data_IF_482121678843
#
_entry.id   IF_482121678843
#
_cell.length_a   1.000
_cell.length_b   1.000
_cell.length_c   1.000
_cell.angle_alpha   90.00
_cell.angle_beta   90.00
_cell.angle_gamma   90.00
#
_symmetry.space_group_name_H-M   'P 1'
#
loop_
_entity.id
_entity.type
_entity.pdbx_description
1 polymer ?
#
# COMPACT_ATOMS: atom_id res chain seq x y z
N UNK A 1 -10.84 -0.99 -4.85
CA UNK A 1 -10.47 -1.63 -5.88
C UNK A 1 -11.47 -1.94 -6.54
N UNK A 2 -12.15 -3.25 -6.44
CA UNK A 2 -13.35 -4.00 -7.23
C UNK A 2 -14.09 -2.85 -7.92
N UNK A 3 -15.00 -1.95 -6.86
CA UNK A 3 -15.60 -1.34 -7.52
C UNK A 3 -15.31 -0.09 -8.79
N UNK A 4 -13.63 -0.11 -8.31
CA UNK A 4 -13.77 0.88 -9.03
C UNK A 4 -13.74 0.18 -10.82
N UNK A 5 -13.02 -0.71 -10.68
CA UNK A 5 -12.70 -1.42 -11.75
C UNK A 5 -14.29 -2.12 -12.64
N UNK A 6 -15.17 -2.54 -11.99
CA UNK A 6 -16.38 -2.29 -11.96
C UNK A 6 -17.34 -1.03 -12.77
N UNK A 7 -16.78 -0.01 -11.85
CA UNK A 7 -17.35 1.29 -12.48
C UNK A 7 -16.69 1.63 -13.92
N UNK A 8 -15.17 1.30 -14.35
CA UNK A 8 -14.63 1.57 -15.13
C UNK A 8 -15.60 0.62 -16.40
N UNK A 9 -15.52 -0.35 -16.25
CA UNK A 9 -15.96 -1.54 -16.88
C UNK A 9 -17.47 -1.05 -17.46
N UNK A 10 -17.85 -0.01 -16.98
CA UNK A 10 -19.42 0.50 -17.28
C UNK A 10 -20.44 -0.13 -16.71
N UNK A 11 -20.31 -0.54 -15.35
CA UNK A 11 -21.20 -1.26 -14.63
C UNK A 11 -21.72 0.29 -13.73
N UNK A 12 -23.25 0.27 -13.27
CA UNK A 12 -23.57 0.90 -12.93
C UNK A 12 -23.31 0.16 -10.64
N UNK A 13 -22.39 0.94 -10.51
CA UNK A 13 -22.08 0.29 -9.26
C UNK A 13 -22.91 1.33 -7.60
N UNK A 14 -23.02 0.70 -6.93
CA UNK A 14 -23.40 1.37 -5.12
C UNK A 14 -22.18 0.56 -4.77
N UNK A 15 -21.71 1.33 -3.26
CA UNK A 15 -20.97 1.06 -2.92
C UNK A 15 -21.67 1.59 -1.08
N UNK A 16 -21.89 0.57 -0.48
CA UNK A 16 -22.17 1.00 1.23
C UNK A 16 -21.27 0.17 2.08
N UNK A 17 -21.09 1.37 3.06
CA UNK A 17 -19.93 1.35 4.05
C UNK A 17 -20.78 1.78 5.55
N UNK A 18 -20.06 0.95 6.15
CA UNK A 18 -20.84 1.35 7.90
C UNK A 18 -20.02 2.30 8.69
N UNK A 19 -18.60 2.90 8.63
CA UNK A 19 -18.26 3.82 8.81
C UNK A 19 -18.60 5.27 8.33
N UNK A 20 -18.32 6.08 9.11
CA UNK A 20 -18.66 7.70 8.53
C UNK A 20 -17.10 7.48 7.49
N UNK A 21 -17.68 8.77 6.69
CA UNK A 21 -16.99 9.21 5.13
C UNK A 21 -15.41 9.69 5.92
N UNK A 22 -14.08 8.86 6.31
CA UNK A 22 -12.73 9.24 6.67
C UNK A 22 -12.50 10.81 5.87
N UNK A 23 -12.77 10.76 4.81
CA UNK A 23 -12.98 12.19 4.11
C UNK A 23 -13.06 13.81 4.65
N UNK A 24 -14.06 13.74 5.58
CA UNK A 24 -14.48 14.37 5.99
C UNK A 24 -14.69 14.37 7.66
N UNK A 25 -14.55 13.03 8.16
CA UNK A 25 -14.22 13.32 9.87
C UNK A 25 -12.82 12.58 10.48
N UNK A 26 -12.24 12.17 9.38
CA UNK A 26 -10.87 11.99 9.70
C UNK A 26 -11.11 10.31 10.20
N UNK A 27 -9.62 9.43 10.68
CA UNK A 27 -10.17 8.17 10.96
C UNK A 27 -10.47 7.79 12.34
N UNK A 28 -11.72 7.21 12.51
CA UNK A 28 -12.53 6.24 13.74
C UNK A 28 -11.37 5.36 14.52
N UNK A 29 -10.24 6.01 14.98
CA UNK A 29 -9.33 4.73 15.83
C UNK A 29 -7.91 5.68 15.34
N UNK A 30 -7.09 6.59 15.25
CA UNK A 30 -6.25 7.31 16.06
C UNK A 30 -4.74 7.30 15.88
N UNK A 31 -4.67 5.51 14.94
CA UNK A 31 -3.28 5.27 15.14
C UNK A 31 -3.07 4.92 13.45
N UNK A 32 -2.30 5.45 13.14
CA UNK A 32 -1.45 5.03 11.79
C UNK A 32 -1.29 4.00 11.57
N UNK A 33 -1.36 3.11 11.28
CA UNK A 33 -1.27 1.48 10.66
C UNK A 33 -0.62 1.59 9.15
N UNK A 34 0.38 1.68 8.85
CA UNK A 34 1.02 1.59 7.54
C UNK A 34 1.17 0.19 7.62
N UNK A 35 0.83 -0.37 5.89
CA UNK A 35 1.04 -2.04 5.16
C UNK A 35 2.01 -1.61 4.24
N UNK A 36 2.18 -2.64 4.12
CA UNK A 36 3.57 -3.38 3.03
C UNK A 36 2.58 -3.59 1.81
N UNK A 37 2.91 -2.65 0.97
CA UNK A 37 2.38 -2.47 -0.71
C UNK A 37 3.50 -3.60 -1.68
N UNK A 38 3.47 -4.72 -1.97
CA UNK A 38 3.71 -5.23 -2.59
C UNK A 38 3.59 -5.08 -4.43
N UNK A 39 4.48 -5.65 -5.34
CA UNK A 39 4.12 -5.38 -6.47
C UNK A 39 2.81 -5.89 -6.95
N UNK A 40 2.13 -6.71 -6.88
CA UNK A 40 1.00 -7.43 -7.00
C UNK A 40 -0.15 -6.10 -6.43
N UNK A 41 -0.36 -5.03 -5.69
CA UNK A 41 -0.81 -4.50 -5.18
C UNK A 41 -0.56 -2.85 -6.07
N UNK A 42 0.49 -2.87 -6.51
CA UNK A 42 0.97 -1.97 -7.22
C UNK A 42 0.30 -2.12 -8.76
N UNK A 43 0.61 -3.44 -9.44
CA UNK A 43 -0.13 -3.27 -10.37
C UNK A 43 -1.41 -3.14 -10.61
N UNK A 44 -2.09 -3.65 -9.70
CA UNK A 44 -3.76 -3.56 -9.76
C UNK A 44 -3.90 -2.19 -10.09
N UNK A 45 -3.44 -1.28 -8.57
CA UNK A 45 -3.09 0.23 -8.65
C UNK A 45 -2.99 1.16 -9.94
N UNK A 46 -2.08 0.63 -10.62
CA UNK A 46 -1.73 0.89 -12.12
C UNK A 46 -2.68 0.76 -12.97
N UNK A 47 -3.13 0.26 -13.69
CA UNK A 47 -4.30 -0.37 -14.16
C UNK A 47 -5.31 0.51 -14.04
N UNK A 48 -5.74 1.05 -12.74
CA UNK A 48 -6.84 1.63 -12.54
C UNK A 48 -6.10 3.44 -12.37
N UNK A 49 -4.48 3.45 -13.19
CA UNK A 49 -4.12 4.65 -12.81
C UNK A 49 -3.94 5.78 -11.66
N UNK A 50 -3.48 4.82 -10.64
CA UNK A 50 -3.81 5.40 -9.00
C UNK A 50 -2.61 4.94 -8.34
N UNK A 51 -1.59 4.38 -9.35
CA UNK A 51 -0.01 3.85 -8.87
C UNK A 51 0.42 5.24 -8.44
N UNK A 52 0.91 5.96 -9.06
CA UNK A 52 1.49 7.26 -8.87
C UNK A 52 0.75 8.02 -7.63
N UNK A 53 -0.49 8.03 -7.59
CA UNK A 53 -0.76 9.08 -6.48
C UNK A 53 -0.54 7.90 -5.10
N UNK A 54 -0.82 7.29 -4.97
CA UNK A 54 -0.40 6.16 -3.75
C UNK A 54 0.76 5.93 -3.28
N UNK A 55 2.04 6.07 -4.56
CA UNK A 55 3.42 5.67 -4.03
C UNK A 55 4.12 7.14 -3.79
N UNK A 56 3.77 7.73 -4.12
CA UNK A 56 3.73 9.80 -4.01
C UNK A 56 3.49 9.59 -2.11
N UNK A 57 2.87 8.82 -1.32
CA UNK A 57 2.98 8.34 -0.15
C UNK A 57 3.67 7.35 0.32
N UNK A 58 4.17 6.73 -0.06
CA UNK A 58 4.95 5.63 -0.24
C UNK A 58 6.25 5.70 0.21
N UNK A 59 6.73 4.98 1.45
CA UNK A 59 8.42 4.78 1.34
C UNK A 59 8.91 3.23 1.11
N UNK A 60 9.59 3.59 0.14
CA UNK A 60 10.65 2.16 -0.44
C UNK A 60 11.10 1.40 0.84
N UNK A 61 10.58 0.30 0.94
CA UNK A 61 11.74 -0.15 1.84
C UNK A 61 12.54 -1.74 1.06
N UNK A 62 13.81 -1.45 1.04
CA UNK A 62 14.79 -2.24 0.26
C UNK A 62 15.02 -3.74 0.48
N UNK A 63 14.43 -4.01 1.83
CA UNK A 63 14.36 -5.27 2.47
C UNK A 63 14.22 -5.52 4.20
N UNK A 64 14.41 -6.43 5.11
CA UNK A 64 14.36 -6.36 6.10
C UNK A 64 15.38 -6.02 6.94
N UNK A 65 15.45 -5.60 7.85
CA UNK A 65 16.30 -5.29 9.03
C UNK A 65 16.23 -6.01 9.71
N UNK A 66 17.13 -6.67 10.29
CA UNK A 66 17.30 -7.89 11.69
C UNK A 66 18.15 -7.72 12.67
N UNK A 67 17.77 -7.52 13.63
CA UNK A 67 18.28 -6.99 14.85
C UNK A 67 18.65 -8.14 16.10
N UNK A 68 19.83 -8.41 16.11
CA UNK A 68 20.92 -9.53 17.16
C UNK A 68 20.36 -9.14 18.28
N UNK A 69 20.48 -10.04 19.27
CA UNK A 69 20.46 -9.55 20.63
C UNK A 69 21.61 -9.03 21.29
N UNK A 70 22.55 -9.05 20.47
CA UNK A 70 24.12 -8.25 20.76
C UNK A 70 23.86 -6.53 20.25
N UNK A 71 22.41 -6.36 19.53
CA UNK A 71 22.18 -4.62 19.08
C UNK A 71 23.47 -5.30 17.44
N UNK A 72 23.72 -6.19 17.34
CA UNK A 72 24.15 -6.20 15.65
C UNK A 72 22.96 -5.92 14.48
N UNK A 73 23.20 -5.20 13.66
CA UNK A 73 22.45 -5.19 12.34
C UNK A 73 22.80 -6.32 11.06
N UNK A 74 21.70 -6.83 10.27
CA UNK A 74 21.67 -7.04 9.46
C UNK A 74 20.71 -6.80 8.36
N UNK A 75 21.02 -6.17 6.77
CA UNK A 75 20.03 -6.42 6.14
C UNK A 75 19.83 -7.22 5.52
N UNK A 76 19.22 -7.30 5.15
CA UNK A 76 18.32 -8.65 4.00
C UNK A 76 17.36 -8.40 3.00
N UNK A 77 18.33 -7.79 2.15
CA UNK A 77 17.45 -7.50 0.79
C UNK A 77 15.92 -8.42 0.55
N UNK A 78 15.11 -7.63 -0.45
CA UNK A 78 13.64 -8.45 -0.74
C UNK A 78 14.24 -9.20 -1.84
N UNK A 79 15.54 -8.84 -2.77
CA UNK A 79 15.60 -9.40 -4.13
C UNK A 79 17.17 -8.89 -4.62
N UNK A 80 17.74 -9.53 -5.18
CA UNK A 80 19.01 -9.14 -5.87
C UNK A 80 19.05 -7.74 -6.48
N UNK A 81 18.23 -7.26 -7.18
CA UNK A 81 18.38 -5.81 -7.77
C UNK A 81 17.61 -4.83 -7.14
N UNK A 82 18.00 -3.35 -7.04
CA UNK A 82 18.24 -2.32 -6.20
C UNK A 82 16.32 -1.92 -5.79
N UNK A 83 15.96 -2.13 -7.18
CA UNK A 83 14.83 -1.83 -7.32
C UNK A 83 13.30 -2.75 -6.99
N UNK A 84 13.98 -3.85 -6.65
CA UNK A 84 13.38 -5.28 -6.03
C UNK A 84 12.62 -4.71 -4.38
N UNK A 85 12.29 -3.67 -4.13
CA UNK A 85 11.81 -3.13 -3.17
C UNK A 85 9.90 -2.94 -3.00
N UNK A 86 9.44 -3.65 -1.33
CA UNK A 86 8.25 -3.32 -0.78
C UNK A 86 8.05 -1.47 -0.59
N UNK A 87 6.94 -1.51 -1.08
CA UNK A 87 6.57 -0.03 -0.07
C UNK A 87 5.71 0.19 1.03
N UNK A 88 5.91 1.29 1.72
CA UNK A 88 5.04 0.99 3.17
C UNK A 88 4.19 2.65 3.21
#
# INVERSE_FOLDING_TARGET
>A
MMACYLARDGYRVRVYERRSDPRRKGTEGGRSINLALSHRGIRALAELGLADEVLAHGVPMRGRMMHAPDGGLSLQPYGTEADQVIHS
#
